data_IF_766071985626
#
_entry.id   IF_766071985626
#
_cell.length_a   1.000
_cell.length_b   1.000
_cell.length_c   1.000
_cell.angle_alpha   90.00
_cell.angle_beta   90.00
_cell.angle_gamma   90.00
#
_symmetry.space_group_name_H-M   'P 1'
#
loop_
_entity.id
_entity.type
_entity.pdbx_description
1 polymer ?
#
# COMPACT_ATOMS: atom_id res chain seq x y z
N UNK A 1 14.70 -29.64 -1.98
CA UNK A 1 14.45 -28.29 -3.10
C UNK A 1 13.13 -28.02 -3.05
N UNK A 2 12.47 -27.03 -2.52
CA UNK A 2 11.11 -26.46 -2.60
C UNK A 2 11.05 -26.53 -4.48
N UNK A 3 10.06 -26.80 -4.80
CA UNK A 3 9.59 -26.64 -6.32
C UNK A 3 9.28 -24.67 -6.91
N UNK A 4 10.45 -24.55 -7.40
CA UNK A 4 9.80 -22.92 -7.92
C UNK A 4 8.76 -22.65 -8.67
N UNK A 5 7.38 -21.83 -7.95
CA UNK A 5 6.77 -21.79 -8.33
C UNK A 5 6.92 -21.02 -9.96
N UNK A 6 6.67 -21.72 -11.11
CA UNK A 6 6.95 -21.11 -12.24
C UNK A 6 5.69 -20.87 -12.59
N UNK A 7 5.14 -20.20 -12.12
CA UNK A 7 3.69 -19.45 -13.00
C UNK A 7 4.00 -17.78 -12.91
N UNK A 8 3.50 -17.12 -13.02
CA UNK A 8 3.20 -15.61 -12.97
C UNK A 8 3.28 -15.25 -11.15
N UNK A 9 3.78 -13.82 -11.47
CA UNK A 9 3.29 -14.01 -10.07
C UNK A 9 2.56 -13.01 -9.67
N UNK A 10 1.52 -13.93 -8.35
CA UNK A 10 0.02 -13.48 -8.11
C UNK A 10 0.31 -12.56 -7.34
N UNK A 11 1.04 -12.60 -6.40
CA UNK A 11 1.06 -11.49 -4.98
C UNK A 11 2.32 -11.10 -5.07
N UNK A 12 2.41 -9.47 -4.99
CA UNK A 12 3.99 -8.90 -4.54
C UNK A 12 3.32 -8.48 -3.10
N UNK A 13 4.65 -8.64 -2.15
CA UNK A 13 4.43 -8.19 -1.00
C UNK A 13 5.57 -6.78 -1.06
N UNK A 14 5.30 -5.40 -1.10
CA UNK A 14 5.70 -4.50 -0.61
C UNK A 14 6.06 -3.94 0.35
N UNK A 15 7.44 -3.51 0.74
CA UNK A 15 7.26 -2.23 2.30
C UNK A 15 8.81 -1.37 1.44
N UNK A 16 8.24 -0.19 1.49
CA UNK A 16 9.27 0.95 1.87
C UNK A 16 9.99 0.72 3.17
N UNK A 17 11.35 0.81 2.91
CA UNK A 17 12.53 1.39 4.06
C UNK A 17 13.55 2.26 3.72
N UNK A 18 13.26 2.76 5.03
CA UNK A 18 14.56 4.09 4.98
C UNK A 18 15.18 3.84 6.33
N UNK A 19 16.46 3.50 6.59
CA UNK A 19 16.95 3.41 7.41
C UNK A 19 16.25 2.01 8.68
N UNK A 20 16.35 1.09 8.55
CA UNK A 20 15.54 0.06 8.81
C UNK A 20 16.38 -0.98 8.78
N UNK A 21 17.89 -0.91 8.82
CA UNK A 21 18.41 -2.29 9.48
C UNK A 21 18.58 -3.24 10.01
N UNK A 22 17.86 -2.60 11.04
CA UNK A 22 17.56 -3.90 12.12
C UNK A 22 16.13 -4.72 12.22
N UNK A 23 15.87 -4.29 11.23
CA UNK A 23 14.28 -4.53 11.13
C UNK A 23 14.20 -5.64 9.90
N UNK A 24 15.00 -5.13 8.20
CA UNK A 24 14.58 -6.30 7.36
C UNK A 24 15.00 -7.65 7.20
N UNK A 25 16.10 -8.12 8.27
CA UNK A 25 15.90 -9.35 8.27
C UNK A 25 14.82 -9.97 8.79
N UNK A 26 14.94 -9.72 10.15
CA UNK A 26 13.06 -10.37 10.60
C UNK A 26 12.43 -10.33 9.73
N UNK A 27 11.80 -8.69 8.73
CA UNK A 27 11.10 -8.97 7.96
C UNK A 27 10.67 -9.53 6.85
N UNK A 28 11.68 -9.50 6.13
CA UNK A 28 11.70 -10.67 5.48
C UNK A 28 11.37 -11.94 5.77
N UNK A 29 11.90 -12.71 6.97
CA UNK A 29 11.54 -13.84 7.52
C UNK A 29 9.59 -13.93 7.77
N UNK A 30 9.52 -12.66 8.71
CA UNK A 30 7.92 -12.95 9.06
C UNK A 30 6.69 -12.97 7.42
N UNK A 31 7.66 -12.02 6.17
CA UNK A 31 6.56 -12.31 5.47
C UNK A 31 7.18 -13.72 5.00
N UNK A 32 7.60 -13.99 4.65
CA UNK A 32 8.20 -15.56 3.89
C UNK A 32 7.18 -16.43 4.67
N UNK A 33 7.43 -16.40 6.12
CA UNK A 33 6.63 -17.38 6.85
C UNK A 33 4.96 -17.17 6.81
N UNK A 34 4.70 -15.89 6.53
CA UNK A 34 3.27 -15.83 6.32
C UNK A 34 2.66 -16.31 4.76
N UNK A 35 3.44 -16.24 3.93
CA UNK A 35 3.24 -15.90 2.47
C UNK A 35 3.27 -17.42 1.79
N UNK A 36 4.62 -17.89 2.13
CA UNK A 36 5.10 -19.92 1.95
C UNK A 36 3.53 -20.19 2.12
N UNK A 37 2.94 -20.66 3.40
CA UNK A 37 1.47 -21.42 3.68
C UNK A 37 0.82 -21.31 2.11
N UNK A 38 0.36 -20.53 1.70
CA UNK A 38 -0.31 -19.78 0.93
C UNK A 38 -0.60 -20.47 -0.83
N UNK A 39 0.65 -21.32 -0.75
CA UNK A 39 1.42 -22.44 -2.08
C UNK A 39 1.13 -21.15 -3.23
N UNK A 40 1.29 -19.93 -3.57
CA UNK A 40 0.87 -19.08 -4.45
C UNK A 40 2.16 -18.49 -5.07
N UNK A 41 2.38 -17.96 -6.30
CA UNK A 41 3.46 -17.92 -7.00
C UNK A 41 3.74 -15.84 -6.12
N UNK A 42 4.45 -15.75 -5.37
CA UNK A 42 5.13 -14.52 -5.14
C UNK A 42 6.29 -14.09 -5.07
N UNK A 43 6.42 -12.48 -4.95
CA UNK A 43 7.73 -11.76 -4.22
C UNK A 43 7.66 -11.24 -3.10
N UNK A 44 9.12 -10.50 -2.51
CA UNK A 44 9.13 -9.54 -1.74
C UNK A 44 9.85 -8.27 -2.57
N UNK A 45 9.40 -6.99 -2.48
CA UNK A 45 10.03 -6.06 -2.86
C UNK A 45 10.00 -5.19 -2.10
N UNK A 46 11.22 -5.00 -1.50
CA UNK A 46 12.22 -3.47 -0.26
C UNK A 46 11.97 -2.87 -1.50
N UNK A 47 11.51 -1.49 -1.16
CA UNK A 47 11.78 -0.34 -1.34
C UNK A 47 12.59 0.50 -0.58
N UNK A 48 14.04 0.62 -1.14
CA UNK A 48 14.81 1.39 -0.54
C UNK A 48 15.06 3.25 -1.11
N UNK A 49 14.76 3.75 0.39
CA UNK A 49 13.84 5.46 -0.15
C UNK A 49 15.09 6.03 0.50
N UNK A 50 16.78 5.78 -0.23
CA UNK A 50 17.63 6.70 -0.05
C UNK A 50 18.37 6.76 1.57
N UNK A 51 18.20 4.99 2.01
CA UNK A 51 19.11 4.37 3.61
C UNK A 51 20.20 5.26 3.61
N UNK A 52 20.89 5.77 4.24
CA UNK A 52 22.16 5.92 5.29
C UNK A 52 22.92 4.91 5.59
N UNK A 53 21.81 4.01 6.19
CA UNK A 53 22.44 2.81 7.21
C UNK A 53 22.68 1.58 6.42
N UNK A 54 22.87 0.67 7.38
CA UNK A 54 23.23 -0.78 6.79
C UNK A 54 22.01 -1.47 5.70
N UNK A 55 20.41 -0.76 5.53
CA UNK A 55 19.74 -1.47 5.23
C UNK A 55 19.61 -2.05 3.87
N UNK A 56 20.69 -1.20 3.12
CA UNK A 56 20.39 -1.92 1.66
C UNK A 56 21.43 -2.92 1.37
N UNK A 57 22.57 -3.11 1.86
CA UNK A 57 23.60 -3.72 2.21
C UNK A 57 23.19 -5.34 3.05
N UNK A 58 22.27 -5.23 4.07
CA UNK A 58 21.63 -5.85 4.79
C UNK A 58 20.95 -7.11 3.68
N UNK A 59 19.93 -6.37 3.17
CA UNK A 59 19.17 -6.72 2.32
C UNK A 59 19.62 -7.65 0.93
N UNK A 60 21.08 -6.95 0.30
CA UNK A 60 21.76 -7.69 -0.40
C UNK A 60 22.48 -8.71 0.19
N UNK A 61 22.62 -9.21 1.19
CA UNK A 61 22.94 -10.32 1.31
C UNK A 61 22.18 -11.31 1.29
N UNK A 62 20.78 -11.23 1.80
CA UNK A 62 19.82 -11.78 1.82
C UNK A 62 19.23 -12.70 0.50
N UNK A 63 19.39 -11.81 -0.70
CA UNK A 63 19.01 -12.21 -1.72
C UNK A 63 19.56 -13.27 -2.61
N UNK A 64 20.73 -13.62 -2.50
CA UNK A 64 21.24 -14.59 -3.15
C UNK A 64 20.70 -16.02 -2.70
N UNK A 65 20.37 -16.02 -1.98
CA UNK A 65 19.22 -17.27 -0.86
C UNK A 65 18.13 -16.90 -0.88
N UNK A 66 17.40 -16.24 -1.82
CA UNK A 66 15.89 -15.71 -1.84
C UNK A 66 15.49 -15.14 -3.48
N UNK A 67 15.81 -15.66 -4.09
CA UNK A 67 15.49 -15.26 -5.91
C UNK A 67 14.06 -14.61 -5.86
N UNK A 68 12.95 -14.92 -5.22
CA UNK A 68 11.81 -13.73 -4.64
C UNK A 68 11.61 -12.86 -3.90
N UNK A 69 13.23 -12.30 -3.49
CA UNK A 69 13.43 -10.87 -2.98
C UNK A 69 13.83 -10.25 -3.54
N UNK A 70 13.11 -9.09 -3.80
CA UNK A 70 13.46 -7.52 -4.68
C UNK A 70 14.47 -6.15 -3.45
N UNK A 71 15.28 -5.75 -4.23
CA UNK A 71 15.58 -4.73 -3.70
C UNK A 71 15.49 -3.68 -4.50
N UNK A 72 14.60 -2.80 -4.16
CA UNK A 72 14.26 -1.13 -5.22
C UNK A 72 14.96 -0.09 -4.79
N UNK A 73 16.43 0.45 -5.10
CA UNK A 73 16.81 1.47 -4.69
C UNK A 73 15.95 2.63 -5.20
N UNK A 74 15.65 3.87 -4.22
CA UNK A 74 15.39 4.98 -5.15
C UNK A 74 16.61 6.02 -5.54
N UNK A 75 17.10 6.02 -6.52
CA UNK A 75 18.21 7.24 -7.17
C UNK A 75 18.46 8.59 -6.80
N UNK A 76 17.29 9.30 -6.75
CA UNK A 76 16.95 10.61 -7.16
C UNK A 76 16.22 10.83 -5.18
N UNK A 77 16.87 10.93 -4.14
CA UNK A 77 16.19 10.98 -2.71
C UNK A 77 17.12 12.13 -2.39
N UNK A 78 16.46 12.99 -1.19
CA UNK A 78 17.11 14.18 -0.58
C UNK A 78 18.09 13.77 0.32
N UNK A 79 19.43 13.90 0.68
CA UNK A 79 20.73 13.37 1.41
C UNK A 79 19.90 13.12 3.37
N UNK A 80 19.76 11.86 3.84
CA UNK A 80 19.27 11.64 4.97
C UNK A 80 17.68 11.95 5.24
N UNK A 81 16.87 11.88 4.35
CA UNK A 81 15.85 12.05 4.46
C UNK A 81 14.63 11.40 3.76
N UNK A 82 15.01 10.69 2.60
CA UNK A 82 14.48 9.63 1.44
C UNK A 82 13.42 11.02 0.54
N UNK A 83 12.77 10.10 0.01
CA UNK A 83 11.21 11.14 -0.52
C UNK A 83 10.25 10.96 0.04
N UNK A 84 9.83 9.59 1.28
CA UNK A 84 9.23 9.90 1.78
C UNK A 84 8.34 8.66 1.48
N UNK A 85 6.92 8.21 2.15
CA UNK A 85 5.94 6.85 2.24
C UNK A 85 5.76 7.15 0.55
N UNK A 86 5.16 7.98 0.25
CA UNK A 86 4.32 8.09 -1.04
C UNK A 86 4.93 8.09 -2.29
N UNK A 87 6.16 8.56 -2.44
CA UNK A 87 7.29 8.22 -3.37
C UNK A 87 7.73 6.47 -3.34
N UNK A 88 7.94 6.36 -2.10
CA UNK A 88 8.75 4.91 -1.73
C UNK A 88 7.28 3.75 -2.63
N UNK A 89 6.13 3.96 -1.89
CA UNK A 89 5.02 3.33 -2.93
C UNK A 89 4.88 3.93 -4.03
N UNK A 90 4.77 4.41 -4.63
CA UNK A 90 4.94 4.83 -5.92
C UNK A 90 6.05 3.51 -6.73
N UNK A 91 7.01 4.29 -6.33
CA UNK A 91 8.47 2.98 -6.88
C UNK A 91 8.16 1.82 -7.07
N UNK A 92 7.46 1.29 -5.60
CA UNK A 92 7.56 0.13 -5.57
C UNK A 92 5.91 -0.57 -6.55
N UNK A 93 5.08 0.35 -6.90
CA UNK A 93 4.00 -0.18 -7.47
C UNK A 93 4.49 -0.92 -8.79
N UNK A 94 5.46 0.43 -9.26
CA UNK A 94 5.97 0.50 -10.71
C UNK A 94 6.97 -0.86 -10.91
N UNK A 95 7.92 -1.10 -9.74
CA UNK A 95 8.53 -2.54 -9.24
C UNK A 95 7.50 -3.78 -9.19
N UNK A 96 6.41 -3.58 -8.76
CA UNK A 96 6.11 -4.84 -8.63
C UNK A 96 5.45 -5.49 -9.82
N UNK A 97 5.74 -7.09 -10.03
CA UNK A 97 4.98 -8.02 -10.88
C UNK A 97 3.70 -8.67 -10.56
N UNK A 98 3.21 -8.53 -9.34
CA UNK A 98 2.35 -9.24 -8.99
C UNK A 98 0.78 -9.04 -9.57
N UNK A 99 -0.64 -9.14 -9.50
CA UNK A 99 -1.23 -9.09 -10.10
C UNK A 99 -2.28 -8.15 -8.73
N UNK A 100 -2.10 -8.87 -7.35
CA UNK A 100 -2.21 -8.39 -6.17
C UNK A 100 -0.66 -7.51 -5.61
N UNK A 101 -1.02 -6.30 -4.96
CA UNK A 101 -0.12 -6.20 -3.61
C UNK A 101 -0.56 -5.79 -2.34
N UNK A 102 0.15 -6.51 -1.36
CA UNK A 102 0.34 -6.58 -0.15
C UNK A 102 1.17 -5.39 0.24
N UNK A 103 0.61 -3.87 0.94
CA UNK A 103 1.70 -3.04 1.49
C UNK A 103 2.07 -3.20 3.25
N UNK A 104 2.65 -3.11 3.84
CA UNK A 104 3.18 -2.96 5.03
C UNK A 104 4.01 -2.02 4.91
N UNK A 105 4.64 -1.51 6.18
CA UNK A 105 5.75 -1.08 7.17
C UNK A 105 6.59 -1.71 7.32
N UNK A 106 7.69 -1.13 6.93
CA UNK A 106 9.33 -1.86 7.59
C UNK A 106 9.61 -2.03 9.08
N UNK A 107 8.70 -1.34 9.43
CA UNK A 107 9.11 -1.29 11.36
C UNK A 107 8.38 -2.77 11.99
N UNK A 108 8.52 -3.59 11.14
CA UNK A 108 7.38 -4.82 12.07
C UNK A 108 6.18 -4.25 13.04
N UNK A 109 5.57 -3.43 13.00
CA UNK A 109 4.52 -3.20 13.59
C UNK A 109 3.19 -3.67 12.67
N UNK A 110 3.35 -3.60 11.32
CA UNK A 110 2.31 -4.61 10.76
C UNK A 110 2.33 -6.23 11.10
N UNK A 111 1.55 -7.16 11.08
CA UNK A 111 1.58 -8.60 11.18
C UNK A 111 1.12 -8.80 9.39
N UNK A 112 2.59 -9.41 8.89
CA UNK A 112 2.07 -10.08 7.54
C UNK A 112 1.90 -11.49 7.37
N UNK A 113 1.28 -11.86 8.71
CA UNK A 113 0.34 -13.00 8.78
C UNK A 113 -1.04 -12.63 8.42
N UNK A 114 -1.51 -11.85 8.50
CA UNK A 114 -3.17 -11.21 8.27
C UNK A 114 -3.18 -11.04 6.62
N UNK A 115 -2.04 -10.73 6.05
CA UNK A 115 -2.03 -11.49 4.26
C UNK A 115 -3.15 -12.17 3.77
N UNK A 116 -3.04 -13.69 4.75
CA UNK A 116 -3.61 -14.69 4.59
C UNK A 116 -5.39 -14.38 4.45
N UNK A 117 -5.63 -14.09 5.67
CA UNK A 117 -6.79 -13.51 5.80
C UNK A 117 -7.02 -12.17 4.98
N UNK A 118 -6.83 -11.67 4.33
CA UNK A 118 -6.74 -10.30 3.52
C UNK A 118 -7.48 -10.81 2.21
N UNK A 119 -6.54 -11.42 1.74
CA UNK A 119 -7.07 -12.33 0.59
C UNK A 119 -7.77 -13.57 0.64
N UNK A 120 -8.31 -14.03 1.46
CA UNK A 120 -9.42 -14.94 1.28
C UNK A 120 -10.53 -13.79 1.92
N UNK A 121 -10.33 -12.49 2.41
CA UNK A 121 -11.84 -11.62 2.67
C UNK A 121 -11.94 -10.98 0.90
N UNK A 122 -10.48 -10.58 0.42
CA UNK A 122 -10.95 -9.68 -0.84
C UNK A 122 -11.93 -10.96 -1.96
N UNK A 123 -11.35 -12.24 -2.02
CA UNK A 123 -12.01 -13.20 -2.51
C UNK A 123 -13.65 -13.61 -2.40
N UNK A 124 -13.85 -13.30 -1.21
CA UNK A 124 -15.16 -13.59 -0.37
C UNK A 124 -16.06 -12.65 -0.80
N UNK A 125 -15.71 -11.22 -1.08
CA UNK A 125 -16.72 -9.84 -0.86
C UNK A 125 -16.23 -9.50 -2.71
N UNK A 126 -15.29 -10.01 -3.18
CA UNK A 126 -15.31 -9.64 -4.48
C UNK A 126 -14.67 -8.52 -4.73
N UNK A 127 -13.79 -7.85 -3.62
CA UNK A 127 -13.51 -5.80 -3.36
C UNK A 127 -12.03 -6.22 -4.13
N UNK A 128 -11.53 -4.84 -4.54
CA UNK A 128 -10.46 -4.54 -5.50
C UNK A 128 -9.34 -3.78 -4.13
N UNK A 129 -9.73 -3.81 -3.11
CA UNK A 129 -9.04 -3.48 -2.15
C UNK A 129 -9.22 -3.83 -0.62
N UNK A 130 -8.38 -4.72 0.23
CA UNK A 130 -8.64 -4.52 1.42
C UNK A 130 -7.77 -4.10 2.27
N UNK A 131 -8.84 -2.70 2.93
CA UNK A 131 -7.62 -2.16 4.25
C UNK A 131 -7.77 -2.72 5.41
N UNK A 132 -6.43 -2.39 6.17
CA UNK A 132 -6.29 -2.73 7.60
C UNK A 132 -7.27 -1.75 8.59
N UNK A 133 -7.61 -2.37 9.54
CA UNK A 133 -8.17 -1.59 10.60
C UNK A 133 -7.51 -1.21 11.83
N UNK A 134 -6.73 -0.83 12.63
CA UNK A 134 -6.05 -0.73 13.99
C UNK A 134 -7.29 -0.14 14.55
N UNK A 135 -8.49 0.62 14.94
CA UNK A 135 -8.93 1.27 15.69
C UNK A 135 -9.45 0.30 16.77
N UNK A 136 -9.40 -1.03 16.87
CA UNK A 136 -9.61 -1.84 17.97
C UNK A 136 -8.46 -2.04 18.70
N UNK A 137 -7.52 -2.11 18.07
CA UNK A 137 -6.36 -2.16 18.70
C UNK A 137 -5.44 -0.79 19.69
N UNK A 138 -5.69 0.01 18.75
CA UNK A 138 -5.05 1.52 19.38
C UNK A 138 -5.45 2.01 20.79
N UNK A 139 -4.30 1.66 21.44
CA UNK A 139 -4.48 2.33 22.99
C UNK A 139 -3.80 4.15 22.81
N UNK A 140 -4.70 4.69 22.09
CA UNK A 140 -4.42 5.90 22.04
C UNK A 140 -4.46 6.97 23.08
N UNK A 141 -3.55 7.88 23.34
CA UNK A 141 -3.71 8.98 24.60
C UNK A 141 -5.07 9.91 24.01
N UNK A 142 -5.72 10.54 24.61
CA UNK A 142 -7.10 11.16 24.90
C UNK A 142 -6.79 12.08 23.52
N UNK A 143 -5.59 12.91 23.57
CA UNK A 143 -5.34 13.79 22.83
C UNK A 143 -5.18 13.84 20.98
N UNK A 144 -4.26 12.33 21.10
CA UNK A 144 -4.29 11.68 19.81
C UNK A 144 -5.91 11.14 19.36
N UNK A 145 -6.29 10.75 19.87
CA UNK A 145 -8.16 10.40 19.72
C UNK A 145 -9.23 11.24 19.29
N UNK A 146 -8.90 13.12 20.04
CA UNK A 146 -9.44 13.58 19.31
C UNK A 146 -9.12 14.07 17.91
N UNK A 147 -7.45 14.67 17.89
CA UNK A 147 -6.80 14.67 16.39
C UNK A 147 -7.52 13.94 15.10
N UNK A 148 -7.55 12.82 15.78
CA UNK A 148 -8.36 11.25 15.20
C UNK A 148 -9.50 11.74 14.42
N UNK A 149 -10.11 11.95 15.28
CA UNK A 149 -11.87 12.15 15.60
C UNK A 149 -12.13 13.29 14.48
N UNK A 150 -11.59 14.37 15.17
CA UNK A 150 -11.18 15.71 14.08
C UNK A 150 -11.13 15.68 12.58
N UNK A 151 -9.97 14.71 12.48
CA UNK A 151 -9.39 14.39 10.78
C UNK A 151 -10.36 13.74 10.17
N UNK A 152 -11.46 13.03 11.42
CA UNK A 152 -12.03 12.00 10.37
C UNK A 152 -13.57 12.76 9.85
N UNK A 153 -13.45 13.62 10.81
CA UNK A 153 -14.98 14.27 10.23
C UNK A 153 -14.32 14.80 9.07
N UNK A 154 -13.35 16.00 9.18
CA UNK A 154 -13.06 16.77 7.81
C UNK A 154 -13.09 15.91 6.79
N UNK A 155 -12.42 14.89 6.89
CA UNK A 155 -12.39 13.72 5.59
C UNK A 155 -13.35 13.36 5.54
N UNK A 156 -14.38 12.56 5.80
CA UNK A 156 -15.97 12.37 5.59
C UNK A 156 -16.82 13.39 5.10
N UNK A 157 -16.46 14.61 5.45
CA UNK A 157 -17.50 15.95 5.03
C UNK A 157 -16.38 16.07 3.43
N UNK A 158 -14.89 16.37 3.31
CA UNK A 158 -14.60 16.98 2.37
C UNK A 158 -14.59 15.60 0.89
N UNK A 159 -14.32 14.58 1.50
CA UNK A 159 -14.22 13.00 0.31
C UNK A 159 -15.11 12.51 1.03
N UNK A 160 -16.48 12.57 1.09
CA UNK A 160 -17.33 11.43 1.61
C UNK A 160 -16.64 10.31 1.78
N UNK A 161 -15.32 10.18 3.11
CA UNK A 161 -15.13 9.09 3.24
C UNK A 161 -15.39 8.35 4.77
N UNK A 162 -16.00 6.98 4.16
CA UNK A 162 -15.80 6.22 5.42
C UNK A 162 -15.43 5.40 6.44
N UNK A 163 -13.96 5.42 5.73
CA UNK A 163 -12.98 4.43 5.95
C UNK A 163 -12.42 4.78 7.43
N UNK A 164 -12.13 4.02 8.44
CA UNK A 164 -12.02 4.28 9.80
C UNK A 164 -10.58 4.59 10.16
N UNK A 165 -9.43 3.66 9.46
CA UNK A 165 -7.82 3.29 9.57
C UNK A 165 -7.61 3.99 8.58
N UNK A 166 -7.32 5.03 7.79
CA UNK A 166 -6.21 5.45 6.60
C UNK A 166 -4.83 5.50 6.93
N UNK A 167 -4.63 5.65 8.06
CA UNK A 167 -3.47 5.38 8.38
C UNK A 167 -2.61 4.08 8.55
N UNK A 168 -3.21 2.99 8.86
CA UNK A 168 -3.00 1.71 8.12
C UNK A 168 -2.13 1.19 7.32
N UNK A 169 -0.77 0.95 7.41
CA UNK A 169 -0.59 0.42 6.16
C UNK A 169 -0.85 -0.68 5.63
N UNK A 170 -0.85 -1.64 6.29
CA UNK A 170 -1.53 -3.16 5.77
C UNK A 170 -2.71 -2.81 5.19
N UNK A 171 -2.20 -3.53 3.91
CA UNK A 171 -3.32 -3.31 2.82
C UNK A 171 -3.03 -4.50 1.68
N UNK A 172 -3.72 -4.82 1.51
CA UNK A 172 -3.98 -5.88 -0.02
C UNK A 172 -5.16 -5.09 -1.15
N UNK A 173 -4.29 -4.72 -2.02
CA UNK A 173 -4.99 -4.22 -3.28
C UNK A 173 -5.12 -4.67 -4.58
N UNK A 174 -5.42 -5.03 -5.91
CA UNK A 174 -5.19 -4.55 -7.14
C UNK A 174 -4.20 -4.23 -7.83
N UNK A 175 -2.79 -4.66 -8.37
CA UNK A 175 -1.71 -4.00 -8.83
C UNK A 175 -2.11 -2.64 -9.76
N UNK A 176 -3.53 -2.80 -11.08
CA UNK A 176 -3.67 -1.22 -11.51
C UNK A 176 -3.81 -0.40 -10.68
N UNK A 177 -4.70 -0.52 -9.27
CA UNK A 177 -5.23 0.23 -8.30
C UNK A 177 -3.91 1.40 -8.25
N UNK A 178 -2.70 0.34 -7.26
CA UNK A 178 -1.87 1.44 -7.38
C UNK A 178 -1.05 2.32 -8.42
N UNK A 179 -1.36 1.99 -9.72
CA UNK A 179 -0.43 2.79 -10.73
C UNK A 179 -1.01 3.47 -10.79
N UNK A 180 -2.48 3.75 -10.81
CA UNK A 180 -3.69 4.84 -10.89
C UNK A 180 -3.39 5.77 -9.58
N UNK A 181 -2.74 5.11 -8.85
CA UNK A 181 -3.17 6.49 -7.66
C UNK A 181 -1.79 7.45 -7.52
N UNK A 182 -2.28 8.74 -7.19
CA UNK A 182 -1.02 9.94 -7.63
C UNK A 182 -0.39 9.82 -6.38
N UNK A 183 0.54 8.84 -6.22
CA UNK A 183 1.54 8.77 -5.67
C UNK A 183 2.96 9.19 -5.19
N UNK A 184 3.61 10.16 -6.49
CA UNK A 184 4.43 11.16 -6.77
C UNK A 184 4.10 11.77 -5.74
N UNK A 185 3.22 12.62 -5.19
CA UNK A 185 3.22 13.67 -4.03
C UNK A 185 2.98 13.25 -3.24
N UNK A 186 3.57 13.76 -2.15
CA UNK A 186 3.66 13.85 -0.67
C UNK A 186 2.61 13.69 -0.32
N UNK A 187 2.43 12.85 1.02
CA UNK A 187 1.05 13.02 1.88
C UNK A 187 0.24 11.91 0.84
N UNK A 188 0.20 11.95 0.06
CA UNK A 188 -0.84 10.95 -0.20
C UNK A 188 -1.22 9.68 0.08
N UNK A 189 -0.06 8.32 0.59
CA UNK A 189 -0.03 7.17 0.87
C UNK A 189 -1.31 7.30 1.64
N UNK A 190 -1.82 8.62 2.54
CA UNK A 190 -2.99 8.14 3.38
C UNK A 190 -4.31 8.60 2.73
N UNK A 191 -4.48 8.65 1.78
CA UNK A 191 -5.45 9.34 0.40
C UNK A 191 -6.23 7.53 0.14
N UNK A 192 -5.01 6.80 -0.17
CA UNK A 192 -5.35 5.55 -0.76
C UNK A 192 -6.49 4.93 -1.16
N UNK A 193 -6.97 4.43 -0.01
CA UNK A 193 -8.57 3.76 -0.09
C UNK A 193 -9.59 4.63 -0.14
N UNK A 194 -9.34 6.12 0.23
CA UNK A 194 -10.47 6.57 -0.19
C UNK A 194 -10.63 6.98 -2.05
N UNK A 195 -9.34 7.73 -2.49
CA UNK A 195 -8.90 7.45 -3.97
C UNK A 195 -8.76 6.42 -4.80
N UNK A 196 -8.78 5.33 -4.27
CA UNK A 196 -8.46 4.14 -5.26
C UNK A 196 -10.78 3.86 -5.32
N UNK A 197 -11.42 4.13 -3.81
CA UNK A 197 -13.25 4.35 -4.48
C UNK A 197 -13.65 5.54 -5.14
N UNK A 198 -12.59 6.47 -5.03
CA UNK A 198 -12.95 7.83 -6.23
C UNK A 198 -12.33 7.04 -7.83
N UNK A 199 -11.94 6.66 -7.44
CA UNK A 199 -11.59 5.39 -9.40
C UNK A 199 -12.29 4.48 -9.30
N UNK A 200 -13.39 4.25 -8.98
CA UNK A 200 -15.03 3.44 -9.48
C UNK A 200 -14.40 2.06 -8.25
N UNK A 201 -12.80 1.48 -7.40
CA UNK A 201 -12.93 0.69 -6.75
C UNK A 201 -13.93 0.02 -5.64
N UNK A 202 -13.85 -1.13 -5.36
CA UNK A 202 -15.13 -1.32 -4.14
C UNK A 202 -13.43 -1.92 -3.17
N UNK A 203 -14.14 -1.14 -1.63
CA UNK A 203 -12.60 -1.25 -0.74
C UNK A 203 -13.43 -1.63 0.48
N UNK A 204 -13.13 -2.71 1.12
CA UNK A 204 -13.49 -3.21 2.56
C UNK A 204 -12.10 -2.67 3.73
N UNK A 205 -12.73 -2.86 4.63
CA UNK A 205 -12.27 -3.06 5.95
C UNK A 205 -12.26 -4.08 6.64
N UNK A 206 -10.68 -4.49 6.79
CA UNK A 206 -10.58 -6.26 7.93
C UNK A 206 -9.78 -5.72 9.02
N UNK A 207 -10.53 -5.66 10.25
CA UNK A 207 -9.33 -5.58 11.68
C UNK A 207 -8.46 -6.03 12.03
N UNK A 208 -7.32 -5.78 11.67
CA UNK A 208 -5.83 -6.39 12.05
C UNK A 208 -5.22 -5.63 13.19
N UNK A 209 -4.71 -6.44 13.70
CA UNK A 209 -3.51 -6.55 14.71
C UNK A 209 -2.69 -5.35 14.76
N UNK A 210 -1.84 -4.43 15.74
CA UNK A 210 -0.93 -3.86 15.69
C UNK A 210 -0.21 -4.04 16.69
N UNK A 211 1.30 -4.18 16.50
CA UNK A 211 2.31 -4.61 17.26
C UNK A 211 3.06 -3.54 18.08
N UNK A 212 3.83 -3.23 18.83
CA UNK A 212 4.63 -2.47 19.31
C UNK A 212 5.81 -2.67 18.49
N UNK A 213 6.53 -1.68 18.14
CA UNK A 213 7.93 -1.49 17.43
C UNK A 213 8.98 -2.19 18.19
N UNK A 214 9.71 -3.05 17.03
CA UNK A 214 10.32 -3.53 17.39
C UNK A 214 11.98 -2.87 18.08
N UNK A 215 11.70 -2.27 16.72
CA UNK A 215 13.03 -1.78 16.87
C UNK A 215 12.90 0.30 16.56
N UNK A 216 14.42 0.91 16.26
CA UNK A 216 14.11 2.33 15.98
C UNK A 216 13.53 3.58 16.61
N UNK A 217 13.90 4.53 16.40
CA UNK A 217 13.53 5.77 17.02
C UNK A 217 12.00 6.16 16.40
N UNK A 218 11.11 6.75 17.00
CA UNK A 218 9.74 7.24 16.05
C UNK A 218 10.74 8.68 15.35
N UNK A 219 10.82 8.67 14.31
CA UNK A 219 10.82 9.62 12.83
C UNK A 219 10.52 10.83 13.15
N UNK A 220 8.77 10.73 13.76
CA UNK A 220 7.60 11.93 13.76
C UNK A 220 8.10 12.70 15.48
N UNK A 221 8.34 13.65 15.85
CA UNK A 221 8.26 14.60 16.80
C UNK A 221 6.80 14.69 17.28
N UNK A 222 6.46 15.93 18.44
CA UNK A 222 5.05 15.87 19.37
C UNK A 222 4.37 16.91 18.16
N UNK A 223 4.76 17.80 17.10
CA UNK A 223 4.15 18.77 16.83
C UNK A 223 3.11 18.47 15.99
N UNK A 224 1.82 18.71 16.36
CA UNK A 224 0.17 18.63 16.04
C UNK A 224 0.43 19.37 14.97
N UNK A 225 1.01 20.40 15.07
CA UNK A 225 0.52 21.58 13.80
C UNK A 225 1.57 21.31 12.66
N UNK A 226 3.09 21.41 12.92
CA UNK A 226 3.33 20.58 11.44
C UNK A 226 2.78 19.41 10.98
N UNK A 227 1.76 18.80 11.51
CA UNK A 227 1.17 17.98 10.23
C UNK A 227 0.07 18.01 10.15
N UNK A 228 -0.51 18.74 10.68
CA UNK A 228 -2.54 19.49 10.89
C UNK A 228 -2.32 19.74 9.32
N UNK A 229 -1.41 20.99 8.81
CA UNK A 229 -1.44 22.04 8.31
C UNK A 229 -1.12 21.26 6.95
N UNK A 230 -0.45 20.98 6.92
CA UNK A 230 0.43 19.81 5.49
C UNK A 230 -1.26 18.70 5.38
N UNK A 231 -1.47 18.28 6.62
CA UNK A 231 -2.13 17.34 6.42
C UNK A 231 -3.79 17.73 6.18
N UNK A 232 -4.57 19.19 5.90
CA UNK A 232 -5.37 19.79 5.53
C UNK A 232 -5.11 19.66 4.46
N UNK A 233 -4.07 20.52 3.89
CA UNK A 233 -3.22 20.97 2.30
C UNK A 233 -3.67 19.50 1.54
N UNK A 234 -3.31 18.54 1.86
CA UNK A 234 -3.39 17.54 1.23
C UNK A 234 -5.16 17.11 0.75
N UNK A 235 -5.54 17.02 2.38
CA UNK A 235 -6.96 16.89 2.19
C UNK A 235 -7.86 18.00 0.50
N UNK A 236 -7.75 19.06 0.66
CA UNK A 236 -7.96 20.30 -0.21
C UNK A 236 -7.59 19.76 -2.03
N UNK A 237 -6.24 19.07 -1.62
CA UNK A 237 -5.74 18.68 -2.94
C UNK A 237 -6.43 17.90 -3.64
N UNK A 238 -6.67 16.60 -2.56
CA UNK A 238 -7.10 15.38 -2.83
C UNK A 238 -8.75 15.84 -3.75
N UNK A 239 -9.82 16.88 -2.74
CA UNK A 239 -10.60 17.11 -3.32
C UNK A 239 -10.80 17.72 -4.52
N UNK A 240 -9.83 18.18 -4.57
CA UNK A 240 -9.43 19.65 -5.72
C UNK A 240 -9.27 18.48 -7.42
N UNK A 241 -8.47 17.55 -6.71
CA UNK A 241 -8.04 16.56 -8.09
C UNK A 241 -9.59 15.50 -8.63
N UNK A 242 -9.98 14.79 -7.05
CA UNK A 242 -11.75 14.15 -7.77
C UNK A 242 -12.58 14.91 -8.29
N UNK A 243 -12.64 16.44 -8.13
CA UNK A 243 -13.51 17.65 -8.98
C UNK A 243 -12.84 17.56 -10.31
N UNK A 244 -11.62 17.66 -10.99
CA UNK A 244 -11.26 18.04 -12.31
C UNK A 244 -10.60 16.59 -12.37
N UNK A 245 -10.82 15.53 -12.23
CA UNK A 245 -10.44 14.23 -12.56
C UNK A 245 -11.35 13.65 -14.00
N UNK A 246 -11.21 13.64 -15.45
CA UNK A 246 -11.82 13.19 -16.12
C UNK A 246 -11.51 11.76 -16.22
N UNK A 247 -12.55 10.43 -16.22
CA UNK A 247 -12.36 9.51 -16.99
C UNK A 247 -11.72 9.19 -18.57
N UNK A 248 -10.71 8.56 -18.23
CA UNK A 248 -10.49 8.72 -20.12
C UNK A 248 -10.23 6.87 -20.41
N UNK A 249 -11.13 6.51 -21.10
CA UNK A 249 -11.29 5.16 -21.48
C UNK A 249 -11.18 5.56 -22.99
N UNK A 250 -10.18 4.63 -23.88
CA UNK A 250 -10.01 4.41 -24.85
C UNK A 250 -10.00 2.87 -25.90
N UNK A 251 -10.87 2.88 -26.76
CA UNK A 251 -10.62 1.89 -27.50
C UNK A 251 -10.13 1.89 -29.25
N UNK A 252 -9.49 0.93 -29.41
CA UNK A 252 -8.75 1.30 -30.31
C UNK A 252 -9.62 0.88 -31.55
N UNK A 253 -9.99 1.70 -32.31
CA UNK A 253 -10.91 1.59 -33.90
C UNK A 253 -10.05 0.81 -34.93
N UNK A 254 -10.10 -0.26 -35.06
CA UNK A 254 -9.67 -1.03 -35.65
C UNK A 254 -10.46 -1.12 -37.01
N UNK A 255 -9.83 -1.07 -38.48
CA UNK A 255 -10.64 -1.01 -39.42
C UNK A 255 -11.25 -2.30 -39.74
N UNK A 256 -11.50 -3.83 -39.05
CA UNK A 256 -12.31 -4.70 -38.94
C UNK A 256 -13.95 -4.44 -38.92
N UNK A 257 -14.68 -4.64 -39.60
CA UNK A 257 -16.10 -4.62 -39.64
C UNK A 257 -16.48 -5.52 -38.13
N UNK A 258 -17.44 -4.52 -37.37
CA UNK A 258 -17.63 -4.90 -36.20
C UNK A 258 -18.13 -6.17 -36.54
N UNK A 259 -17.95 -7.22 -35.69
CA UNK A 259 -18.89 -8.69 -35.82
C UNK A 259 -20.13 -8.57 -35.14
N UNK A 260 -21.19 -8.04 -36.18
CA UNK A 260 -22.83 -8.60 -35.87
C UNK A 260 -22.78 -9.08 -34.66
N UNK A 261 -23.41 -8.45 -33.72
CA UNK A 261 -23.52 -8.75 -32.35
C UNK A 261 -25.90 -8.79 -33.32
N UNK A 262 -25.90 -9.88 -33.96
CA UNK A 262 -26.91 -9.90 -34.16
C UNK A 262 -27.77 -11.23 -33.14
N UNK A 263 -28.09 -10.51 -31.76
CA UNK A 263 -28.59 -11.14 -31.04
C UNK A 263 -30.46 -10.63 -31.10
N UNK A 264 -30.69 -11.23 -31.91
CA UNK A 264 -32.32 -11.30 -31.73
C UNK A 264 -33.22 -11.38 -30.30
N UNK A 265 -33.56 -10.49 -29.59
CA UNK A 265 -34.70 -11.20 -29.20
C UNK A 265 -36.13 -11.04 -29.68
N UNK A 266 -36.90 -12.24 -29.24
CA UNK A 266 -38.04 -12.16 -29.11
C UNK A 266 -39.03 -11.45 -28.37
N UNK A 267 -40.31 -10.79 -28.78
CA UNK A 267 -41.32 -10.71 -28.10
C UNK A 267 -41.83 -10.24 -27.24
#
# INVERSE_FOLDING_TARGET
>A
MPAELTGPIVLSVMAPAHNEQDNVVALVEQIEAAVRPLHIPFEIVLVDDGSTDSTQARIRVLMPARPHLRCVAMSKTPPAKGNGQSAAFHAGFRACRGQLVAMLDADLQNDPAEIGAMLELMRRTGADMVQGDRSHARKDNVVRKVGSVVGRVFRRWLLSDTIRDTGCSLRLLKREIGLRLPLDFAGMHRFIPVTARHLGYTVVEMPVRHRPRAAGTTKYGLGITKRAIPGLLDLLAVRWMRGRRRPTEAVEVTNQPAANSAAGGPR
#
